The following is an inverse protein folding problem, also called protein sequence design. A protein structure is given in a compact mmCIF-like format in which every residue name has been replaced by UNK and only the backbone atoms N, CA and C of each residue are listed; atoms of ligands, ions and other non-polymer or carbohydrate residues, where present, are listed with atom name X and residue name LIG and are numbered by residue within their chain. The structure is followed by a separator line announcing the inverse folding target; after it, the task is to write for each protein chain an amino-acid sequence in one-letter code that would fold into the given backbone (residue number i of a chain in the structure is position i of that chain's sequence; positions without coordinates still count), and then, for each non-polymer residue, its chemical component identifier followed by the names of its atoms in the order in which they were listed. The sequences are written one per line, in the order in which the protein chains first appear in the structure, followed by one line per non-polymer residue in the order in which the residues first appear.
data_IF_802835978272
#
_entry.id   IF_802835978272
#
_cell.length_a   1.000
_cell.length_b   1.000
_cell.length_c   1.000
_cell.angle_alpha   90.00
_cell.angle_beta   90.00
_cell.angle_gamma   90.00
#
_symmetry.space_group_name_H-M   'P 1'
#
loop_
_entity.id
_entity.type
_entity.pdbx_description
1 polymer ?
#
# COMPACT_ATOMS: atom_id res chain seq x y z
N UNK A 1 -10.69 7.63 -8.56
CA UNK A 1 -9.31 6.95 -8.47
C UNK A 1 -8.80 8.39 -7.85
N UNK A 2 -8.29 8.52 -6.60
CA UNK A 2 -7.47 10.00 -6.53
C UNK A 2 -6.33 9.40 -7.84
N UNK A 3 -5.75 10.58 -8.49
CA UNK A 3 -4.20 10.81 -9.14
C UNK A 3 -2.97 10.87 -8.77
N UNK A 4 -2.70 9.97 -8.33
CA UNK A 4 -1.33 9.59 -7.65
C UNK A 4 -0.27 9.79 -8.57
N UNK A 5 0.58 11.16 -8.10
CA UNK A 5 1.67 10.92 -8.83
C UNK A 5 2.65 9.86 -9.08
N UNK A 6 3.56 8.97 -9.90
CA UNK A 6 4.09 7.89 -9.87
C UNK A 6 4.98 7.73 -8.74
N UNK A 7 5.19 9.23 -8.24
CA UNK A 7 6.22 9.38 -7.16
C UNK A 7 5.60 9.05 -6.07
N UNK A 8 3.97 9.42 -5.55
CA UNK A 8 3.15 9.30 -4.63
C UNK A 8 3.35 7.98 -4.65
N UNK A 9 2.55 7.42 -5.70
CA UNK A 9 2.35 5.87 -5.82
C UNK A 9 3.56 5.02 -4.95
N UNK A 10 4.40 5.02 -5.83
CA UNK A 10 6.02 4.47 -5.28
C UNK A 10 6.11 4.83 -3.58
N UNK A 11 5.80 5.72 -2.95
CA UNK A 11 5.89 6.21 -1.57
C UNK A 11 5.20 5.73 -0.71
N UNK A 12 3.86 5.01 -1.34
CA UNK A 12 2.67 4.60 -0.10
C UNK A 12 2.98 3.27 -0.38
N UNK A 13 3.28 2.76 -1.92
CA UNK A 13 3.52 1.05 -2.22
C UNK A 13 4.52 1.01 -1.42
N UNK A 14 5.83 1.41 -1.15
CA UNK A 14 7.11 1.31 -0.02
C UNK A 14 6.73 1.27 1.23
N UNK A 15 6.01 2.54 1.83
CA UNK A 15 5.45 2.36 3.00
C UNK A 15 4.98 1.70 3.68
N UNK A 16 4.28 1.42 3.19
CA UNK A 16 2.88 -0.21 3.35
C UNK A 16 3.58 -2.02 3.23
N UNK A 17 4.32 -1.40 2.39
CA UNK A 17 5.30 -3.07 2.16
C UNK A 17 6.34 -3.09 3.68
N UNK A 18 6.79 -2.01 4.10
CA UNK A 18 7.72 -1.80 5.34
C UNK A 18 6.69 -2.04 6.24
N UNK A 19 5.54 -1.38 6.49
CA UNK A 19 4.62 -2.32 7.48
C UNK A 19 4.38 -3.57 7.80
N UNK A 20 3.59 -3.83 6.30
CA UNK A 20 3.64 -5.67 6.01
C UNK A 20 4.55 -6.44 6.70
N UNK A 21 6.26 -6.27 6.39
CA UNK A 21 7.20 -6.63 6.43
C UNK A 21 7.65 -6.71 8.42
N UNK A 22 7.07 -6.02 9.12
CA UNK A 22 7.43 -5.57 10.47
C UNK A 22 5.81 -5.94 11.21
N UNK A 23 5.42 -6.71 10.31
CA UNK A 23 4.17 -7.99 11.10
C UNK A 23 2.85 -6.85 11.45
N UNK A 24 2.80 -5.95 10.76
CA UNK A 24 1.43 -5.03 10.62
C UNK A 24 -0.03 -5.79 9.68
N UNK A 25 -0.87 -5.66 10.33
CA UNK A 25 -2.10 -6.24 10.02
C UNK A 25 -2.49 -5.65 8.85
N UNK A 26 -3.45 -7.04 7.82
CA UNK A 26 -3.33 -6.48 6.12
C UNK A 26 -4.48 -6.00 6.84
N UNK A 27 -5.49 -5.26 5.92
CA UNK A 27 -6.95 -4.42 5.97
C UNK A 27 -7.62 -5.48 5.33
N UNK A 28 -6.95 -5.95 3.78
CA UNK A 28 -7.95 -6.30 3.08
C UNK A 28 -8.06 -8.02 3.15
N UNK A 29 -8.67 -8.82 3.52
CA UNK A 29 -8.88 -10.38 3.64
C UNK A 29 -8.50 -11.09 2.33
N UNK A 30 -6.88 -11.47 2.66
CA UNK A 30 -6.18 -12.41 1.79
C UNK A 30 -6.68 -13.95 1.98
N UNK A 31 -7.43 -14.88 0.94
CA UNK A 31 -7.92 -16.27 1.50
C UNK A 31 -5.92 -16.81 1.62
N UNK A 32 -5.79 -17.80 2.09
CA UNK A 32 -4.47 -18.62 2.11
C UNK A 32 -4.02 -18.80 0.66
N UNK A 33 -4.96 -19.40 -0.49
CA UNK A 33 -4.58 -19.61 -1.86
C UNK A 33 -3.91 -18.04 -2.34
N UNK A 34 -4.13 -16.76 -2.08
CA UNK A 34 -4.10 -15.48 -2.64
C UNK A 34 -2.28 -15.01 -2.10
N UNK A 35 -2.39 -15.70 -0.93
CA UNK A 35 -1.01 -15.48 0.16
C UNK A 35 0.03 -16.11 -0.40
N UNK A 36 -0.11 -17.31 -1.42
CA UNK A 36 0.82 -18.70 -1.36
C UNK A 36 0.82 -18.32 -3.01
N UNK A 37 0.12 -17.74 -3.79
CA UNK A 37 0.19 -16.96 -5.54
C UNK A 37 1.17 -16.06 -5.23
N UNK A 38 1.01 -15.00 -4.22
CA UNK A 38 2.15 -13.46 -4.22
C UNK A 38 3.60 -14.38 -3.18
N UNK A 39 3.50 -15.35 -2.82
CA UNK A 39 4.74 -15.85 -1.87
C UNK A 39 5.19 -15.01 -0.50
N UNK A 40 3.36 -14.76 -0.23
CA UNK A 40 3.90 -13.26 1.16
C UNK A 40 4.60 -12.39 0.99
N UNK A 41 4.52 -11.87 -0.28
CA UNK A 41 5.74 -10.67 -0.67
C UNK A 41 4.57 -9.47 -0.02
N UNK A 42 5.26 -8.65 0.65
CA UNK A 42 4.33 -7.43 1.27
C UNK A 42 4.51 -6.18 0.34
N UNK A 43 5.03 -6.63 -0.97
CA UNK A 43 4.95 -5.57 -2.27
C UNK A 43 4.04 -5.32 -2.63
N UNK A 44 3.26 -6.84 -2.95
CA UNK A 44 2.43 -7.41 -3.75
C UNK A 44 0.78 -7.33 -2.90
N UNK A 45 1.49 -7.54 -1.67
CA UNK A 45 -0.11 -7.35 -0.97
C UNK A 45 -0.42 -5.70 -0.87
N UNK A 46 0.48 -4.54 -0.61
CA UNK A 46 0.58 -3.32 -0.81
C UNK A 46 -0.05 -2.70 -1.69
N UNK A 47 0.20 -3.69 -3.27
CA UNK A 47 -0.29 -3.09 -4.39
C UNK A 47 -1.78 -3.19 -4.26
N UNK A 48 -2.30 -4.95 -4.07
CA UNK A 48 -3.41 -5.10 -4.03
C UNK A 48 -4.18 -3.81 -2.80
N UNK A 49 -3.95 -4.40 -2.03
CA UNK A 49 -4.46 -2.92 -1.13
C UNK A 49 -4.61 -1.68 -1.56
N UNK A 50 -3.81 -1.23 -2.35
CA UNK A 50 -3.91 0.08 -2.80
C UNK A 50 -4.81 0.38 -4.02
N UNK A 51 -4.98 -0.97 -4.53
CA UNK A 51 -6.11 -1.18 -5.67
C UNK A 51 -7.27 -1.51 -5.09
N UNK A 52 -7.34 -1.82 -4.10
CA UNK A 52 -8.80 -1.51 -3.57
C UNK A 52 -9.02 -0.32 -2.48
N UNK A 53 -8.44 0.09 -2.69
CA UNK A 53 -8.55 1.71 -1.80
C UNK A 53 -8.56 2.08 -0.67
N UNK A 54 -8.08 0.40 0.09
CA UNK A 54 -7.91 0.45 1.92
C UNK A 54 -7.04 0.90 2.33
N UNK A 55 -6.15 1.81 1.85
CA UNK A 55 -4.79 1.57 2.48
C UNK A 55 -4.86 2.79 3.53
N UNK A 56 -4.56 2.88 5.07
CA UNK A 56 -4.69 4.06 5.84
C UNK A 56 -3.70 5.13 5.88
N UNK A 57 -3.27 5.31 4.52
CA UNK A 57 -1.93 6.48 4.41
C UNK A 57 -2.78 7.40 3.59
N UNK A 58 -2.56 8.58 4.36
CA UNK A 58 -2.99 10.22 3.58
C UNK A 58 -1.98 10.38 3.14
N UNK A 59 -1.48 11.48 2.10
CA UNK A 59 -0.51 12.51 1.52
C UNK A 59 -1.23 13.68 1.51
N UNK A 60 -0.21 14.48 2.54
CA UNK A 60 -0.23 15.45 2.89
C UNK A 60 0.24 15.99 1.82
N UNK A 61 -0.06 17.09 0.83
CA UNK A 61 0.75 18.08 -0.37
C UNK A 61 0.90 19.51 0.68
N UNK A 62 1.70 19.27 1.13
CA UNK A 62 2.45 21.21 1.73
C UNK A 62 2.44 21.68 0.11
N UNK A 63 0.98 22.32 -0.17
CA UNK A 63 1.60 23.69 -0.62
C UNK A 63 2.29 24.53 0.28
N UNK A 64 3.81 24.37 -0.39
CA UNK A 64 4.63 26.08 -0.11
C UNK A 64 3.04 27.52 -0.45
N UNK A 65 2.92 27.70 0.58
CA UNK A 65 2.56 29.39 0.92
C UNK A 65 4.12 30.13 1.05
N UNK A 66 3.45 30.63 -0.21
CA UNK A 66 4.81 31.91 -0.15
C UNK A 66 5.22 32.62 1.90
#
# INVERSE_FOLDING_TARGET
MQKYSKYEKARILGSRALQLAMGAPMLLKFSKEDLEKIRYNPIEIAKRELDAGVLPIEIKRSTSYK
#
